data_IF_090131499138
#
_entry.id   IF_090131499138
#
_cell.length_a   1.000
_cell.length_b   1.000
_cell.length_c   1.000
_cell.angle_alpha   90.00
_cell.angle_beta   90.00
_cell.angle_gamma   90.00
#
_symmetry.space_group_name_H-M   'P 1'
#
loop_
_entity.id
_entity.type
_entity.pdbx_description
1 polymer ?
#
# COMPACT_ATOMS: atom_id res chain seq x y z
N UNK A 1 -37.15 -25.35 -14.12
CA UNK A 1 -36.83 -24.34 -13.59
C UNK A 1 -35.36 -24.48 -12.89
N UNK A 2 -34.71 -23.23 -13.99
CA UNK A 2 -33.19 -23.29 -13.84
C UNK A 2 -32.82 -22.73 -12.21
N UNK A 3 -32.01 -23.43 -11.21
CA UNK A 3 -31.74 -23.15 -10.24
C UNK A 3 -30.99 -21.54 -10.36
N UNK A 4 -30.95 -20.40 -10.03
CA UNK A 4 -30.30 -19.24 -10.50
C UNK A 4 -28.58 -19.51 -9.60
N UNK A 5 -27.46 -19.52 -9.89
CA UNK A 5 -26.21 -19.66 -9.03
C UNK A 5 -26.50 -18.06 -8.43
N UNK A 6 -26.67 -17.41 -7.48
CA UNK A 6 -25.93 -16.31 -7.05
C UNK A 6 -25.14 -16.26 -6.44
N UNK A 7 -23.64 -15.94 -7.43
CA UNK A 7 -22.64 -15.26 -6.45
C UNK A 7 -23.08 -14.30 -5.99
N UNK A 8 -22.97 -14.87 -4.51
CA UNK A 8 -22.62 -13.79 -3.46
C UNK A 8 -21.44 -13.19 -3.69
N UNK A 9 -20.81 -11.92 -3.82
CA UNK A 9 -19.37 -11.63 -3.42
C UNK A 9 -18.70 -11.83 -2.40
N UNK A 10 -18.05 -12.64 -2.53
CA UNK A 10 -16.41 -12.72 -1.44
C UNK A 10 -16.07 -11.94 -1.18
N UNK A 11 -16.44 -11.03 -0.25
CA UNK A 11 -15.99 -9.34 0.91
C UNK A 11 -14.46 -10.10 1.50
N UNK A 12 -13.93 -10.30 0.20
CA UNK A 12 -12.10 -11.05 1.27
C UNK A 12 -11.64 -9.34 2.03
N UNK A 13 -11.33 -10.46 2.97
CA UNK A 13 -10.04 -9.49 4.09
C UNK A 13 -8.92 -9.24 3.64
N UNK A 14 -8.06 -8.00 3.50
CA UNK A 14 -6.85 -7.39 3.39
C UNK A 14 -6.18 -8.71 4.51
N UNK A 15 -5.24 -9.47 4.19
CA UNK A 15 -4.41 -10.46 4.78
C UNK A 15 -2.90 -9.51 5.15
N UNK A 16 -3.01 -8.64 4.06
CA UNK A 16 -1.85 -7.73 4.62
C UNK A 16 -1.19 -7.32 5.89
N UNK A 17 -1.98 -7.03 6.65
CA UNK A 17 -2.03 -7.03 7.53
C UNK A 17 -0.77 -7.67 8.58
N UNK A 18 0.31 -6.83 9.04
CA UNK A 18 1.20 -7.32 9.72
C UNK A 18 0.90 -7.69 11.25
N UNK A 19 0.61 -8.54 12.40
CA UNK A 19 0.69 -8.18 13.91
C UNK A 19 1.61 -7.38 14.30
N UNK A 20 1.52 -6.55 15.35
CA UNK A 20 2.64 -5.43 15.62
C UNK A 20 3.97 -6.06 15.83
N UNK A 21 4.38 -5.10 15.09
CA UNK A 21 5.57 -5.18 14.48
C UNK A 21 6.44 -4.25 15.55
N UNK A 22 7.21 -5.15 16.25
CA UNK A 22 8.33 -4.99 17.47
C UNK A 22 9.70 -4.08 16.55
N UNK A 23 9.14 -2.51 16.74
CA UNK A 23 10.26 -1.62 16.81
C UNK A 23 11.46 -1.23 17.57
N UNK A 24 12.52 -1.32 17.10
CA UNK A 24 13.26 -0.83 18.36
C UNK A 24 13.17 0.36 19.33
N UNK A 25 13.19 0.41 20.56
CA UNK A 25 12.61 2.00 21.27
C UNK A 25 13.35 3.40 20.89
N UNK A 26 11.72 4.37 21.24
CA UNK A 26 11.52 5.48 20.61
C UNK A 26 13.01 6.73 20.43
N UNK A 27 13.29 6.74 19.21
CA UNK A 27 14.30 8.15 19.60
C UNK A 27 13.50 9.24 19.75
N UNK A 28 14.04 9.96 20.12
CA UNK A 28 13.93 11.56 20.43
C UNK A 28 12.67 12.35 19.18
N UNK A 29 11.81 12.41 19.38
CA UNK A 29 10.67 12.92 17.99
C UNK A 29 9.41 14.05 18.87
N UNK A 30 9.29 14.36 18.20
CA UNK A 30 7.88 15.56 18.87
C UNK A 30 6.91 14.37 19.38
N UNK A 31 6.51 14.81 20.34
CA UNK A 31 5.48 13.80 21.24
C UNK A 31 3.90 14.73 21.03
N UNK A 32 4.18 14.50 19.47
CA UNK A 32 2.37 14.55 18.66
C UNK A 32 2.06 13.50 18.57
N UNK A 33 0.71 13.49 19.40
CA UNK A 33 0.04 12.05 19.30
C UNK A 33 -0.59 11.85 17.62
N UNK A 34 -0.76 10.52 17.68
CA UNK A 34 -1.13 9.89 16.38
C UNK A 34 -2.50 10.03 16.08
N UNK A 35 -3.26 10.47 15.38
CA UNK A 35 -4.48 10.55 15.18
C UNK A 35 -5.43 9.39 14.93
N UNK A 36 -4.91 8.33 14.99
CA UNK A 36 -5.23 6.78 15.00
C UNK A 36 -4.66 5.98 16.27
N UNK A 37 -3.85 6.81 17.12
CA UNK A 37 -3.19 5.86 18.27
C UNK A 37 -4.40 5.26 19.23
N UNK A 38 -5.96 5.87 19.28
CA UNK A 38 -6.91 4.96 20.09
C UNK A 38 -8.10 4.15 19.19
N UNK A 39 -7.67 4.21 17.97
CA UNK A 39 -8.37 3.58 16.73
C UNK A 39 -8.23 1.64 16.89
N UNK A 40 -9.03 0.98 16.94
CA UNK A 40 -8.65 -0.37 16.93
C UNK A 40 -7.76 -0.58 15.72
N UNK A 41 -7.05 -1.84 15.72
CA UNK A 41 -6.36 -2.56 15.17
C UNK A 41 -6.81 -3.83 14.38
N UNK A 42 -6.42 -4.30 13.87
CA UNK A 42 -6.76 -5.39 13.04
C UNK A 42 -7.45 -5.28 11.68
N UNK A 43 -7.06 -6.31 10.91
CA UNK A 43 -7.88 -6.69 9.14
C UNK A 43 -9.02 -6.10 9.15
N UNK A 44 -9.88 -6.58 9.94
CA UNK A 44 -11.45 -5.54 9.60
C UNK A 44 -11.48 -4.09 9.74
N UNK A 45 -10.19 -3.35 10.46
CA UNK A 45 -10.10 -2.04 10.54
C UNK A 45 -9.24 -1.59 9.20
N UNK A 46 -8.28 -2.25 9.12
CA UNK A 46 -7.62 -1.33 7.62
C UNK A 46 -8.60 -1.80 6.43
N UNK A 47 -9.30 -2.86 6.67
CA UNK A 47 -10.04 -3.16 5.20
C UNK A 47 -11.59 -2.49 5.14
N UNK A 48 -11.84 -1.69 6.54
CA UNK A 48 -13.27 -0.07 6.29
C UNK A 48 -12.19 0.73 5.94
N UNK A 49 -10.73 1.18 6.63
CA UNK A 49 -10.31 2.29 6.02
C UNK A 49 -9.66 1.94 4.44
N UNK A 50 -9.20 1.37 4.29
CA UNK A 50 -9.05 0.83 2.55
C UNK A 50 -10.28 1.11 1.73
N UNK A 51 -11.69 0.84 2.05
CA UNK A 51 -12.89 1.07 1.59
C UNK A 51 -13.04 2.25 1.73
N UNK A 52 -12.90 2.90 2.50
CA UNK A 52 -13.15 4.34 2.51
C UNK A 52 -12.27 5.29 2.15
N UNK A 53 -10.96 4.73 1.82
CA UNK A 53 -10.02 5.83 1.26
C UNK A 53 -10.05 5.45 -0.19
N UNK A 54 -10.48 4.27 -0.91
CA UNK A 54 -10.78 3.74 -2.00
C UNK A 54 -12.25 4.73 -2.39
N UNK A 55 -13.20 5.21 -1.82
CA UNK A 55 -14.19 5.47 -2.03
C UNK A 55 -14.95 7.40 -1.92
N UNK A 56 -13.71 7.76 -1.21
CA UNK A 56 -14.01 9.18 -0.48
C UNK A 56 -13.89 9.80 -2.00
N UNK A 57 -14.78 10.74 -1.97
CA UNK A 57 -13.59 12.10 -2.58
C UNK A 57 -13.20 13.37 -1.83
N UNK A 58 -11.50 13.02 -2.34
CA UNK A 58 -10.71 13.69 -1.28
C UNK A 58 -10.91 15.57 -1.59
N UNK A 59 -11.65 15.87 -2.97
CA UNK A 59 -11.96 17.11 -2.90
C UNK A 59 -13.25 17.58 -2.58
N UNK A 60 -13.95 16.86 -1.48
CA UNK A 60 -15.30 17.47 -1.42
C UNK A 60 -14.91 18.77 0.03
N UNK A 61 -16.16 19.82 -0.32
CA UNK A 61 -15.85 20.80 0.51
C UNK A 61 -15.67 20.55 1.72
N UNK A 62 -16.61 19.35 2.62
CA UNK A 62 -16.65 19.12 3.97
C UNK A 62 -16.32 17.68 3.48
N UNK A 63 -14.59 17.49 3.71
CA UNK A 63 -14.04 16.39 4.04
C UNK A 63 -14.73 15.78 5.54
N UNK A 64 -14.23 16.16 6.56
CA UNK A 64 -14.53 15.38 7.40
C UNK A 64 -16.31 14.23 7.38
N UNK A 65 -17.03 15.31 6.91
CA UNK A 65 -18.37 14.78 7.04
C UNK A 65 -18.60 13.81 5.46
N UNK A 66 -17.97 13.85 3.89
CA UNK A 66 -17.67 12.89 3.20
C UNK A 66 -17.06 11.15 3.95
N UNK A 67 -16.00 11.51 4.38
CA UNK A 67 -15.35 10.17 5.20
C UNK A 67 -16.35 9.72 5.90
N UNK A 68 -16.92 10.39 6.88
CA UNK A 68 -17.85 9.93 7.80
C UNK A 68 -18.93 9.01 7.10
N UNK A 69 -19.58 9.60 5.86
CA UNK A 69 -20.65 9.03 5.01
C UNK A 69 -19.80 7.54 4.79
N UNK A 70 -18.71 7.74 4.04
CA UNK A 70 -18.08 6.74 3.34
C UNK A 70 -17.71 5.43 4.87
N UNK A 71 -17.49 5.98 5.91
CA UNK A 71 -17.58 5.03 7.13
C UNK A 71 -18.41 4.30 7.09
N UNK A 72 -19.75 5.29 7.21
CA UNK A 72 -20.63 4.61 7.47
C UNK A 72 -21.81 3.51 6.65
N UNK A 73 -20.97 4.27 5.36
CA UNK A 73 -21.36 3.23 3.83
C UNK A 73 -20.50 1.43 4.09
N UNK A 74 -19.62 2.00 4.72
CA UNK A 74 -18.57 0.32 4.49
C UNK A 74 -18.48 -0.13 5.77
N UNK A 75 -19.43 0.35 6.61
CA UNK A 75 -19.51 -0.31 8.16
C UNK A 75 -20.03 -1.56 8.30
N UNK A 76 -20.85 -1.69 7.78
CA UNK A 76 -21.56 -3.42 7.72
C UNK A 76 -20.80 -4.40 7.33
N UNK A 77 -19.89 -4.39 5.83
CA UNK A 77 -18.99 -4.82 5.46
C UNK A 77 -18.32 -5.47 6.42
N UNK A 78 -17.57 -4.49 7.07
CA UNK A 78 -16.30 -4.38 8.12
C UNK A 78 -16.65 -4.21 9.02
N UNK A 79 -17.31 -4.38 10.31
CA UNK A 79 -17.50 -3.89 11.29
C UNK A 79 -16.32 -3.55 11.93
N UNK A 80 -16.44 -2.70 12.66
CA UNK A 80 -15.20 -2.20 13.65
C UNK A 80 -15.42 -1.49 15.07
N UNK A 81 -15.18 -1.68 16.31
CA UNK A 81 -15.97 -1.02 17.32
C UNK A 81 -15.41 0.29 17.64
N UNK A 82 -15.77 1.25 16.82
CA UNK A 82 -15.39 2.86 16.63
C UNK A 82 -16.54 3.59 15.77
N UNK A 83 -16.79 5.12 16.74
CA UNK A 83 -17.46 5.92 16.13
C UNK A 83 -17.40 6.34 14.78
N UNK A 84 -18.11 6.46 13.74
CA UNK A 84 -18.15 7.00 11.91
C UNK A 84 -17.03 7.85 12.22
N UNK A 85 -17.61 9.14 13.04
CA UNK A 85 -17.39 10.78 13.42
C UNK A 85 -15.76 10.80 14.01
N UNK A 86 -15.72 9.75 14.82
CA UNK A 86 -14.13 9.40 15.46
C UNK A 86 -12.83 10.06 14.57
N UNK A 87 -13.37 8.14 13.79
CA UNK A 87 -12.62 7.62 12.64
C UNK A 87 -12.28 8.70 11.07
N UNK A 88 -13.47 9.32 10.54
CA UNK A 88 -13.30 9.78 9.63
C UNK A 88 -12.65 11.49 10.04
N UNK A 89 -12.94 12.02 11.24
CA UNK A 89 -11.83 12.53 12.23
C UNK A 89 -10.53 12.35 12.04
N UNK A 90 -10.26 11.35 12.44
CA UNK A 90 -9.05 10.54 12.22
C UNK A 90 -8.15 10.36 11.22
N UNK A 91 -8.67 10.25 9.85
CA UNK A 91 -8.52 10.12 8.77
C UNK A 91 -8.44 11.57 7.95
N UNK A 92 -8.75 12.57 8.21
CA UNK A 92 -8.17 14.38 7.40
C UNK A 92 -7.45 14.52 7.86
N UNK A 93 -6.33 14.67 8.98
CA UNK A 93 -4.70 14.45 8.87
C UNK A 93 -4.01 14.02 7.59
N UNK A 94 -4.07 12.98 7.56
CA UNK A 94 -3.73 12.47 6.18
C UNK A 94 -4.27 12.77 4.95
N UNK A 95 -5.04 13.57 4.44
CA UNK A 95 -5.23 13.85 3.25
C UNK A 95 -5.20 15.29 3.26
N UNK A 96 -4.26 15.64 4.17
CA UNK A 96 -3.52 17.21 4.36
C UNK A 96 -2.27 17.15 4.62
N UNK A 97 -1.86 15.89 5.02
CA UNK A 97 -0.31 15.57 4.82
C UNK A 97 0.36 15.96 3.90
N UNK A 98 1.53 16.95 3.22
CA UNK A 98 2.34 16.22 2.38
C UNK A 98 2.85 15.34 2.35
N UNK A 99 2.59 14.72 0.46
CA UNK A 99 3.50 13.73 0.44
C UNK A 99 5.08 13.58 -0.35
N UNK A 100 5.77 14.58 0.34
CA UNK A 100 6.70 14.67 0.40
C UNK A 100 7.47 15.37 -1.55
N UNK A 101 8.40 15.49 -1.91
CA UNK A 101 9.22 15.87 -2.76
C UNK A 101 8.85 14.98 -4.02
N UNK A 102 8.44 14.37 -4.12
CA UNK A 102 8.43 12.93 -5.24
C UNK A 102 6.76 13.55 -5.88
N UNK A 103 6.25 13.77 -4.47
CA UNK A 103 4.63 14.35 -5.32
C UNK A 103 4.96 15.97 -5.41
N UNK A 104 6.13 16.34 -5.28
CA UNK A 104 5.97 18.37 -5.45
C UNK A 104 5.21 18.71 -3.96
N UNK A 105 5.36 18.63 -3.09
CA UNK A 105 4.48 18.53 -1.59
C UNK A 105 2.83 18.74 -1.82
N UNK A 106 2.13 18.12 -2.83
CA UNK A 106 1.04 17.87 -3.06
C UNK A 106 0.55 17.09 -2.25
N UNK A 107 -0.52 17.21 -1.61
CA UNK A 107 -0.85 16.16 -0.36
C UNK A 107 -2.30 15.38 -1.51
N UNK A 108 -2.89 14.51 -0.53
CA UNK A 108 -3.58 13.62 -0.99
C UNK A 108 -5.34 14.61 -1.47
N UNK A 109 -5.66 15.33 -0.61
CA UNK A 109 -6.85 16.61 -0.75
C UNK A 109 -6.61 17.30 -2.18
N UNK A 110 -5.06 17.40 -2.76
CA UNK A 110 -4.99 17.78 -3.85
C UNK A 110 -5.13 17.47 -5.10
N UNK A 111 -5.42 16.17 -5.01
CA UNK A 111 -5.34 14.94 -5.81
C UNK A 111 -6.77 14.87 -6.33
N UNK A 112 -7.36 15.16 -7.21
CA UNK A 112 -8.98 14.74 -7.13
C UNK A 112 -9.14 13.61 -7.46
N UNK A 113 -10.52 12.78 -8.10
CA UNK A 113 -11.06 11.75 -8.55
C UNK A 113 -9.94 11.22 -9.60
N UNK A 114 -10.24 12.31 -10.79
CA UNK A 114 -9.63 12.43 -12.09
C UNK A 114 -8.30 11.86 -12.37
N UNK A 115 -7.32 11.88 -11.53
CA UNK A 115 -6.38 12.06 -11.30
C UNK A 115 -5.82 10.82 -10.20
N UNK A 116 -6.71 9.91 -10.03
CA UNK A 116 -6.77 8.65 -9.29
C UNK A 116 -7.36 7.39 -9.28
N UNK A 117 -6.26 6.41 -9.90
CA UNK A 117 -6.65 5.03 -10.44
C UNK A 117 -6.92 3.66 -9.00
N UNK A 118 -7.40 4.07 -8.54
CA UNK A 118 -8.21 3.22 -7.21
C UNK A 118 -8.17 1.71 -7.54
N UNK A 119 -7.66 0.73 -6.60
CA UNK A 119 -7.58 -0.46 -6.43
C UNK A 119 -7.59 -1.31 -7.97
N UNK A 120 -6.32 -0.90 -8.65
CA UNK A 120 -6.01 -1.21 -9.96
C UNK A 120 -5.50 -3.15 -9.27
N UNK A 121 -6.37 -3.73 -9.44
CA UNK A 121 -6.50 -4.77 -9.59
C UNK A 121 -5.62 -5.40 -10.90
N UNK A 122 -4.49 -6.77 -10.59
CA UNK A 122 -3.77 -6.94 -11.71
C UNK A 122 -3.83 -8.46 -11.51
N UNK A 123 -3.47 -9.13 -12.82
CA UNK A 123 -2.71 -10.45 -12.61
C UNK A 123 -1.56 -10.45 -13.44
N UNK A 124 -0.72 -10.75 -13.09
CA UNK A 124 0.69 -10.41 -14.34
C UNK A 124 1.26 -11.97 -14.43
N UNK A 125 1.79 -12.14 -15.46
CA UNK A 125 2.92 -13.42 -15.92
C UNK A 125 4.33 -12.91 -15.17
N UNK A 126 4.84 -13.65 -14.55
CA UNK A 126 6.35 -13.86 -13.81
C UNK A 126 7.16 -14.59 -15.01
N UNK A 127 8.44 -13.91 -15.24
CA UNK A 127 9.27 -14.59 -15.55
C UNK A 127 8.86 -15.71 -16.96
N UNK A 128 7.85 -15.03 -17.94
CA UNK A 128 7.35 -15.38 -19.36
C UNK A 128 6.43 -16.77 -19.08
N UNK A 129 5.86 -16.40 -17.98
CA UNK A 129 5.04 -17.51 -17.45
C UNK A 129 3.53 -17.53 -18.44
N UNK A 130 3.52 -16.76 -19.11
CA UNK A 130 2.32 -16.70 -19.92
C UNK A 130 2.80 -17.06 -21.46
N UNK A 131 4.34 -17.25 -21.60
CA UNK A 131 4.95 -17.84 -22.86
C UNK A 131 5.36 -19.50 -23.28
N UNK A 132 4.80 -20.10 -24.67
CA UNK A 132 4.97 -21.42 -24.85
C UNK A 132 6.27 -21.98 -24.76
N UNK A 133 7.24 -20.82 -24.86
CA UNK A 133 8.69 -21.34 -25.52
C UNK A 133 9.34 -21.68 -23.66
N UNK A 134 10.66 -21.70 -23.66
CA UNK A 134 11.40 -21.68 -22.50
C UNK A 134 11.68 -20.50 -21.83
N UNK A 135 11.01 -20.10 -20.52
CA UNK A 135 11.16 -18.86 -19.85
C UNK A 135 12.32 -18.89 -18.79
N UNK A 136 12.94 -17.77 -18.74
CA UNK A 136 13.93 -17.72 -18.26
C UNK A 136 13.82 -18.09 -16.66
N UNK A 137 14.89 -18.54 -16.21
CA UNK A 137 14.99 -19.27 -14.47
C UNK A 137 15.17 -17.91 -13.81
N UNK A 138 14.13 -16.80 -13.47
CA UNK A 138 14.35 -15.76 -12.08
C UNK A 138 14.14 -16.14 -10.99
N UNK A 139 15.10 -15.70 -9.94
CA UNK A 139 14.85 -15.85 -8.52
C UNK A 139 14.89 -14.29 -7.99
N UNK A 140 14.43 -14.50 -6.36
CA UNK A 140 14.73 -13.40 -5.61
C UNK A 140 16.13 -13.35 -5.34
N UNK A 141 17.05 -13.79 -5.87
CA UNK A 141 18.55 -13.50 -5.60
C UNK A 141 18.73 -12.74 -6.87
N UNK A 142 17.62 -12.79 -7.68
CA UNK A 142 18.19 -11.68 -9.53
C UNK A 142 17.79 -10.47 -8.50
N UNK A 143 16.60 -10.16 -7.67
CA UNK A 143 16.36 -9.44 -7.27
C UNK A 143 17.09 -8.33 -6.44
N UNK A 144 17.43 -9.62 -4.85
CA UNK A 144 18.74 -8.64 -4.61
C UNK A 144 19.58 -8.37 -5.50
N UNK A 145 20.10 -9.15 -6.45
CA UNK A 145 21.72 -8.30 -6.71
C UNK A 145 21.21 -7.13 -7.42
N UNK A 146 20.01 -6.99 -8.24
CA UNK A 146 19.26 -5.75 -8.76
C UNK A 146 19.61 -4.64 -7.87
N UNK A 147 19.13 -4.47 -6.62
CA UNK A 147 18.79 -3.53 -5.29
C UNK A 147 20.36 -3.31 -5.05
N UNK A 148 21.43 -3.83 -4.90
CA UNK A 148 22.62 -3.65 -4.95
C UNK A 148 23.04 -2.84 -5.54
N UNK A 149 23.18 -3.27 -7.27
CA UNK A 149 23.11 -2.11 -8.63
C UNK A 149 22.49 -1.00 -8.33
N UNK A 150 21.79 -1.25 -8.00
CA UNK A 150 20.53 0.52 -8.11
C UNK A 150 20.51 1.02 -6.89
N UNK A 151 20.52 1.21 -5.89
CA UNK A 151 20.68 0.86 -4.44
C UNK A 151 22.02 1.48 -3.83
N UNK A 152 22.10 2.86 -3.36
CA UNK A 152 23.81 3.03 -2.97
C UNK A 152 23.46 2.51 -1.41
N UNK A 153 24.89 2.35 -0.72
CA UNK A 153 25.20 1.72 0.33
C UNK A 153 24.29 2.90 1.58
N UNK A 154 24.07 4.20 1.35
CA UNK A 154 23.74 4.65 2.32
C UNK A 154 21.60 5.06 2.53
N UNK A 155 20.92 3.80 1.47
CA UNK A 155 19.70 3.83 1.10
C UNK A 155 19.45 3.13 2.31
N UNK A 156 18.22 3.25 2.81
CA UNK A 156 17.62 2.52 4.07
C UNK A 156 17.11 0.87 3.85
N UNK A 157 17.07 0.67 2.55
CA UNK A 157 16.60 -0.45 1.70
C UNK A 157 18.02 -1.18 1.19
N UNK A 158 19.09 -0.83 1.36
CA UNK A 158 20.32 -1.68 0.62
C UNK A 158 20.33 -2.86 1.39
N UNK A 159 20.26 -3.52 2.73
CA UNK A 159 20.75 -4.40 3.49
C UNK A 159 19.70 -5.34 3.63
N UNK A 160 18.37 -5.33 2.56
CA UNK A 160 16.89 -5.95 2.29
C UNK A 160 17.77 -7.29 1.20
N UNK A 161 18.60 -6.61 0.25
CA UNK A 161 19.17 -7.14 -0.66
C UNK A 161 19.70 -9.14 0.02
N UNK A 162 20.36 -8.70 1.38
CA UNK A 162 20.83 -9.77 1.78
C UNK A 162 19.76 -10.77 2.41
N UNK A 163 18.89 -10.38 2.78
CA UNK A 163 17.61 -11.00 3.05
C UNK A 163 17.53 -11.85 1.64
N UNK A 164 16.86 -10.99 0.31
CA UNK A 164 16.34 -11.74 -0.76
C UNK A 164 17.96 -12.89 -1.68
N UNK A 165 19.24 -12.82 -0.94
CA UNK A 165 19.95 -13.43 -1.35
C UNK A 165 20.41 -14.20 -0.59
N UNK A 166 19.79 -14.92 0.39
CA UNK A 166 20.05 -15.51 1.78
C UNK A 166 19.55 -17.03 1.07
N UNK A 167 20.18 -17.92 1.92
CA UNK A 167 20.29 -19.63 0.92
C UNK A 167 18.69 -20.02 1.23
N UNK A 168 17.94 -19.47 2.08
CA UNK A 168 16.59 -20.19 2.41
C UNK A 168 15.72 -19.32 1.73
N UNK A 169 15.99 -17.85 0.88
CA UNK A 169 14.77 -17.01 0.14
C UNK A 169 14.94 -17.05 -1.04
N UNK A 170 16.63 -17.10 -1.17
CA UNK A 170 17.05 -17.17 -2.80
C UNK A 170 16.89 -17.56 -4.22
N UNK A 171 17.09 -19.03 -4.16
CA UNK A 171 17.10 -19.62 -4.58
C UNK A 171 15.29 -19.52 -4.61
N UNK A 172 13.95 -19.38 -3.99
CA UNK A 172 13.22 -19.65 -4.60
C UNK A 172 12.68 -18.78 -6.19
N UNK A 173 11.86 -19.41 -7.03
CA UNK A 173 11.89 -19.14 -8.01
C UNK A 173 10.51 -17.82 -8.36
N UNK A 174 10.57 -17.42 -9.25
CA UNK A 174 9.56 -16.41 -9.90
C UNK A 174 9.15 -16.53 -10.60
N UNK A 175 8.06 -17.43 -10.35
CA UNK A 175 7.27 -17.87 -12.06
C UNK A 175 5.95 -17.96 -11.90
N UNK A 176 5.37 -18.40 -12.77
CA UNK A 176 3.82 -18.12 -12.51
C UNK A 176 3.10 -17.20 -12.89
N UNK A 177 1.98 -16.66 -12.32
CA UNK A 177 1.16 -15.14 -12.09
C UNK A 177 1.47 -14.77 -10.73
N UNK A 178 1.34 -13.58 -10.80
CA UNK A 178 1.41 -12.80 -9.86
C UNK A 178 -0.19 -12.24 -10.12
N UNK A 179 -0.86 -12.52 -8.79
CA UNK A 179 -2.31 -11.63 -8.44
C UNK A 179 -2.05 -10.01 -7.39
N UNK A 180 -2.67 -9.54 -7.38
CA UNK A 180 -2.70 -8.18 -6.24
C UNK A 180 -3.40 -7.39 -6.79
N UNK A 181 -3.89 -6.17 -6.01
CA UNK A 181 -4.09 -4.90 -5.96
C UNK A 181 -3.40 -3.84 -5.78
N UNK A 182 -3.42 -2.60 -6.72
CA UNK A 182 -2.40 -1.25 -5.63
C UNK A 182 -3.85 -1.07 -5.41
N UNK A 183 -3.79 -0.09 -3.60
CA UNK A 183 -4.80 0.67 -3.53
C UNK A 183 -4.73 1.97 -4.12
N UNK A 184 -4.02 2.29 -4.68
CA UNK A 184 -4.18 3.67 -5.61
C UNK A 184 -2.47 4.17 -6.53
N UNK A 185 -2.79 4.84 -7.89
CA UNK A 185 -1.94 4.86 -8.35
C UNK A 185 -2.59 6.75 -8.60
N UNK A 186 -1.49 7.44 -7.87
CA UNK A 186 -1.92 9.40 -8.48
C UNK A 186 -1.17 9.44 -9.81
N UNK A 187 -1.98 10.28 -10.31
CA UNK A 187 -1.27 11.16 -11.70
C UNK A 187 -1.02 12.74 -11.01
N UNK A 188 0.18 13.05 -11.34
CA UNK A 188 0.80 13.91 -10.57
C UNK A 188 0.27 14.89 -12.52
N UNK A 189 1.09 15.96 -12.30
CA UNK A 189 1.53 17.11 -13.37
C UNK A 189 2.86 16.36 -14.46
N UNK A 190 2.35 16.59 -15.52
CA UNK A 190 3.45 16.66 -16.29
C UNK A 190 3.65 14.99 -16.49
N UNK A 191 1.99 14.21 -16.43
CA UNK A 191 2.41 12.54 -16.41
C UNK A 191 3.20 11.47 -15.91
N UNK A 192 3.94 12.41 -14.54
CA UNK A 192 4.26 11.74 -13.58
C UNK A 192 3.45 10.84 -12.78
N UNK A 193 3.89 9.40 -12.27
CA UNK A 193 2.83 8.60 -11.62
C UNK A 193 3.62 8.18 -10.43
N UNK A 194 2.84 7.84 -9.05
CA UNK A 194 2.79 7.49 -8.08
C UNK A 194 1.94 6.48 -7.90
N UNK A 195 2.60 5.08 -7.33
CA UNK A 195 1.94 4.22 -6.26
C UNK A 195 2.17 4.61 -5.13
N UNK A 196 0.38 4.41 -4.49
CA UNK A 196 0.61 4.39 -2.94
C UNK A 196 -0.30 3.43 -2.70
N UNK A 197 0.62 2.68 -1.31
CA UNK A 197 -0.18 1.96 -0.82
C UNK A 197 -0.56 2.15 0.82
N UNK A 198 -1.83 1.97 1.69
CA UNK A 198 -2.25 2.66 2.65
C UNK A 198 -1.71 1.77 3.77
N UNK A 199 -1.64 2.00 4.53
CA UNK A 199 -1.56 0.82 5.96
C UNK A 199 -1.42 1.15 7.11
N UNK A 200 -2.45 0.32 7.75
CA UNK A 200 -2.48 0.67 9.38
C UNK A 200 -1.97 0.23 10.23
N UNK A 201 -0.78 -0.59 10.13
CA UNK A 201 0.02 -0.74 10.91
C UNK A 201 0.36 0.16 12.21
N UNK A 202 -0.33 -0.56 13.58
CA UNK A 202 0.19 0.62 14.48
C UNK A 202 1.62 0.20 15.47
N UNK A 203 2.33 1.49 15.05
CA UNK A 203 4.01 1.28 15.27
C UNK A 203 4.22 2.15 16.69
N UNK A 204 2.92 2.83 17.33
CA UNK A 204 3.03 3.64 18.45
C UNK A 204 2.04 4.84 18.23
N UNK A 205 1.94 5.19 20.01
CA UNK A 205 1.03 6.38 19.77
C UNK A 205 1.35 7.70 19.54
N UNK A 206 2.21 7.59 19.10
CA UNK A 206 3.36 9.07 18.89
C UNK A 206 3.58 9.25 17.36
N UNK A 207 3.67 10.57 16.80
CA UNK A 207 4.59 10.69 15.09
C UNK A 207 5.84 10.15 15.50
N UNK A 208 6.55 10.33 16.38
CA UNK A 208 8.00 9.63 16.58
C UNK A 208 8.03 7.91 16.45
N UNK A 209 7.07 7.24 16.48
CA UNK A 209 6.84 5.91 16.90
C UNK A 209 6.65 5.89 15.00
N UNK A 210 6.54 7.07 14.66
CA UNK A 210 6.73 6.83 12.69
C UNK A 210 7.76 7.27 12.11
N UNK A 211 8.74 7.16 12.99
CA UNK A 211 10.01 8.27 12.43
C UNK A 211 10.95 7.56 10.77
N UNK A 212 11.45 7.59 10.07
CA UNK A 212 12.08 6.62 8.86
C UNK A 212 12.72 5.74 9.07
N UNK A 213 13.36 5.71 10.53
CA UNK A 213 14.52 4.39 10.72
C UNK A 213 13.28 3.45 11.51
N UNK A 214 12.35 3.51 11.83
CA UNK A 214 11.08 2.75 12.66
C UNK A 214 10.18 2.37 11.61
N UNK A 215 9.95 3.34 10.17
CA UNK A 215 9.05 2.81 9.23
C UNK A 215 9.96 2.36 8.32
N UNK A 216 11.20 2.24 8.48
CA UNK A 216 12.40 1.51 7.55
C UNK A 216 11.87 0.24 7.83
N UNK A 217 11.99 0.15 9.49
CA UNK A 217 12.86 -1.25 10.52
C UNK A 217 11.24 -2.42 9.99
N UNK A 218 9.99 -1.33 10.10
CA UNK A 218 8.45 -2.16 9.65
C UNK A 218 8.65 -2.99 8.09
N UNK A 219 8.78 -2.01 7.41
CA UNK A 219 8.75 -2.21 6.14
C UNK A 219 9.71 -3.53 5.44
N UNK A 220 10.68 -3.16 6.22
CA UNK A 220 11.64 -4.42 6.14
C UNK A 220 11.24 -6.04 6.49
N UNK A 221 10.75 -5.64 7.82
CA UNK A 221 9.73 -6.95 8.52
C UNK A 221 9.04 -7.60 7.68
N UNK A 222 8.12 -6.83 7.13
CA UNK A 222 6.59 -7.29 5.95
C UNK A 222 6.91 -7.01 4.44
N UNK A 223 8.27 -6.90 4.41
CA UNK A 223 8.96 -7.34 2.95
C UNK A 223 7.80 -6.38 1.97
N UNK A 224 7.59 -5.07 2.89
CA UNK A 224 7.27 -4.31 1.55
C UNK A 224 8.02 -3.71 0.36
N UNK A 225 9.13 -3.54 0.48
CA UNK A 225 9.97 -3.06 -0.58
C UNK A 225 10.02 -4.01 -1.65
N UNK A 226 9.84 -5.35 -1.95
CA UNK A 226 9.58 -5.95 -2.62
C UNK A 226 8.13 -6.07 -3.32
N UNK A 227 7.07 -5.89 -2.58
CA UNK A 227 5.76 -5.31 -2.58
C UNK A 227 5.64 -3.75 -3.67
N UNK A 228 6.44 -3.16 -3.45
CA UNK A 228 6.65 -1.34 -3.65
C UNK A 228 7.28 -1.84 -5.30
N UNK A 229 8.44 -2.77 -5.63
CA UNK A 229 8.88 -2.65 -6.64
C UNK A 229 7.92 -3.68 -7.39
N UNK A 230 7.48 -4.61 -7.36
CA UNK A 230 6.56 -5.39 -8.02
C UNK A 230 5.08 -4.55 -8.64
N UNK A 231 4.63 -3.66 -7.53
CA UNK A 231 3.98 -2.83 -8.06
C UNK A 231 4.08 -1.67 -9.20
N UNK A 232 5.63 -1.09 -8.95
CA UNK A 232 6.27 -0.18 -9.97
C UNK A 232 5.95 -0.98 -11.22
N UNK A 233 6.59 -2.11 -11.33
CA UNK A 233 6.40 -2.91 -12.59
C UNK A 233 5.35 -3.33 -13.12
N UNK A 234 4.10 -3.28 -12.18
CA UNK A 234 2.83 -3.74 -12.77
C UNK A 234 2.21 -2.26 -13.00
N UNK A 235 2.44 -1.41 -12.66
CA UNK A 235 2.01 0.20 -13.00
C UNK A 235 3.19 0.28 -14.54
N UNK A 236 4.37 0.25 -14.44
CA UNK A 236 5.09 0.21 -16.15
C UNK A 236 4.39 -0.57 -16.75
N UNK A 237 3.96 -1.57 -16.75
CA UNK A 237 3.12 -2.97 -17.92
C UNK A 237 2.02 -2.19 -18.43
N UNK A 238 1.11 -1.81 -17.34
CA UNK A 238 -0.26 -0.64 -17.52
C UNK A 238 0.45 0.29 -18.13
N UNK A 239 0.96 1.29 -17.92
CA UNK A 239 0.96 2.61 -18.74
C UNK A 239 1.49 2.48 -20.27
N UNK A 240 2.52 1.60 -20.21
CA UNK A 240 3.79 1.50 -21.49
C UNK A 240 1.77 0.56 -22.74
N UNK A 241 1.14 -0.08 -21.97
CA UNK A 241 0.30 -0.55 -22.43
C UNK A 241 -1.09 0.56 -23.21
N UNK A 242 -1.28 1.81 -22.24
CA UNK A 242 -2.55 2.44 -21.90
C UNK A 242 -2.01 3.45 -22.26
N UNK A 243 -0.72 4.11 -22.29
CA UNK A 243 -0.24 4.76 -22.88
C UNK A 243 0.70 4.90 -23.93
N UNK A 244 1.36 4.03 -24.79
CA UNK A 244 2.04 3.91 -25.51
C UNK A 244 3.96 4.28 -25.17
N UNK A 245 3.85 4.49 -24.16
CA UNK A 245 4.95 4.71 -23.49
C UNK A 245 6.47 3.71 -23.99
#
# INVERSE_FOLDING_TARGET
MTSGVTSEPEVDVRDDEVDAVVVSEPGSGADLDSPLAAMPSGAAFGSLVHAVLETADPQAADLAGELEEQVRRHAPWWPVDTDAAELATALVPMHDSPLGLLAGDLTLRQIGVRDRLRELDFEIPLAGGDLRARAPRVSLSDVGELLRVHLPRSDPFWSYADRLTSPGLGGQSLRGYLSGSIDVVLRLPQQRYLVVDYKTNHLGATAADYSVDRLTEAMLHSDYPLQALLYVVVLHRFLRWRQRI
#
